data_IF_633880657065
#
_entry.id   IF_633880657065
#
_cell.length_a   1.000
_cell.length_b   1.000
_cell.length_c   1.000
_cell.angle_alpha   90.00
_cell.angle_beta   90.00
_cell.angle_gamma   90.00
#
_symmetry.space_group_name_H-M   'P 1'
#
loop_
_entity.id
_entity.type
_entity.pdbx_description
1 polymer ?
#
# COMPACT_ATOMS: atom_id res chain seq x y z
N UNK A 1 5.14 -8.90 30.62
CA UNK A 1 5.39 -10.26 30.96
C UNK A 1 7.03 -10.39 30.89
N UNK A 2 7.65 -10.57 31.91
CA UNK A 2 9.21 -10.91 31.79
C UNK A 2 10.08 -9.66 31.48
N UNK A 3 10.13 -8.48 31.97
CA UNK A 3 11.05 -7.26 30.98
C UNK A 3 10.42 -6.30 30.56
N UNK A 4 9.11 -6.40 29.64
CA UNK A 4 8.90 -6.37 28.49
C UNK A 4 7.19 -5.48 28.67
N UNK A 5 7.11 -4.40 28.31
CA UNK A 5 5.86 -3.39 28.35
C UNK A 5 4.92 -3.69 26.82
N UNK A 6 3.99 -4.03 26.90
CA UNK A 6 3.25 -4.61 25.90
C UNK A 6 2.05 -3.86 25.59
N UNK A 7 1.62 -2.92 24.65
CA UNK A 7 0.25 -2.31 24.88
C UNK A 7 -0.25 -3.25 24.54
N UNK A 8 -1.36 -3.10 25.25
CA UNK A 8 -3.06 -4.20 25.31
C UNK A 8 -4.06 -3.53 24.59
N UNK A 9 -4.15 -1.89 24.63
CA UNK A 9 -5.48 -1.36 24.02
C UNK A 9 -4.97 0.10 24.32
N UNK A 10 -5.99 1.11 23.51
CA UNK A 10 -5.75 2.27 23.80
C UNK A 10 -7.05 2.59 23.39
N UNK A 11 -7.57 4.01 24.26
CA UNK A 11 -8.70 4.64 24.19
C UNK A 11 -8.58 6.14 24.68
N UNK A 12 -9.00 7.17 23.54
CA UNK A 12 -9.44 8.43 23.24
C UNK A 12 -10.17 9.37 23.58
N UNK A 13 -11.00 9.90 24.20
CA UNK A 13 -12.21 10.75 23.71
C UNK A 13 -12.00 11.85 22.27
N UNK A 14 -10.90 11.95 22.06
CA UNK A 14 -10.08 12.88 20.74
C UNK A 14 -9.69 11.45 19.70
N UNK A 15 -10.18 10.39 19.64
CA UNK A 15 -9.43 9.25 19.00
C UNK A 15 -9.64 9.92 17.37
N UNK A 16 -8.53 9.63 16.49
CA UNK A 16 -9.28 9.42 14.93
C UNK A 16 -8.98 8.75 15.05
N UNK A 17 -9.24 7.31 15.43
CA UNK A 17 -9.76 5.90 14.87
C UNK A 17 -11.18 6.03 15.06
N UNK A 18 -11.52 5.12 13.82
CA UNK A 18 -12.85 5.26 13.11
C UNK A 18 -13.23 3.88 12.45
N UNK A 19 -14.30 2.93 13.59
CA UNK A 19 -14.07 1.60 13.45
C UNK A 19 -15.28 1.33 12.13
N UNK A 20 -15.99 2.48 12.39
CA UNK A 20 -17.00 2.74 10.91
C UNK A 20 -16.27 2.87 9.30
N UNK A 21 -14.89 3.16 9.39
CA UNK A 21 -14.17 3.29 8.69
C UNK A 21 -13.16 2.41 8.31
N UNK A 22 -13.15 1.50 9.07
CA UNK A 22 -11.81 0.52 9.12
C UNK A 22 -12.48 -0.98 8.79
N UNK A 23 -13.83 -1.51 9.15
CA UNK A 23 -14.16 -2.94 8.98
C UNK A 23 -13.94 -3.10 7.74
N UNK A 24 -13.96 -4.36 7.58
CA UNK A 24 -14.28 -5.19 6.27
C UNK A 24 -16.09 -5.94 6.32
N UNK A 25 -17.00 -5.08 7.11
CA UNK A 25 -18.29 -5.72 7.11
C UNK A 25 -18.60 -4.84 5.60
N UNK A 26 -19.79 -5.39 5.03
CA UNK A 26 -20.42 -4.18 4.12
C UNK A 26 -21.40 -2.42 5.20
N UNK A 27 -20.31 -1.99 5.08
CA UNK A 27 -20.68 -0.52 5.93
C UNK A 27 -20.93 0.56 4.48
N UNK A 28 -21.79 1.53 4.22
CA UNK A 28 -22.12 2.63 3.35
C UNK A 28 -21.19 3.72 3.55
N UNK A 29 -20.16 3.45 4.25
CA UNK A 29 -19.32 4.89 4.68
C UNK A 29 -18.17 5.14 3.93
N UNK A 30 -18.05 4.01 3.53
CA UNK A 30 -16.25 3.60 2.37
C UNK A 30 -16.75 3.26 1.14
N UNK A 31 -16.63 3.81 -0.18
CA UNK A 31 -17.06 3.27 -1.52
C UNK A 31 -15.34 2.73 -1.80
N UNK A 32 -15.12 1.27 -1.89
CA UNK A 32 -13.94 0.92 -2.42
C UNK A 32 -13.82 1.24 -3.93
N UNK A 33 -14.42 1.53 -4.66
CA UNK A 33 -14.08 1.65 -6.05
C UNK A 33 -13.73 3.08 -6.18
N UNK A 34 -13.81 3.73 -5.26
CA UNK A 34 -12.76 5.05 -5.15
C UNK A 34 -11.35 5.06 -4.78
N UNK A 35 -11.00 3.36 -4.44
CA UNK A 35 -9.55 3.45 -4.41
C UNK A 35 -8.80 3.28 -5.71
N UNK A 36 -9.48 2.88 -6.40
CA UNK A 36 -8.88 2.37 -8.17
C UNK A 36 -8.03 3.95 -8.63
N UNK A 37 -9.46 5.00 -8.25
CA UNK A 37 -8.83 6.18 -9.44
C UNK A 37 -7.78 6.77 -8.18
N UNK A 38 -7.67 6.78 -7.01
CA UNK A 38 -6.97 7.52 -6.27
C UNK A 38 -5.60 6.26 -6.88
N UNK A 39 -5.43 5.04 -6.82
CA UNK A 39 -4.15 4.34 -6.97
C UNK A 39 -3.19 4.84 -8.00
N UNK A 40 -4.56 4.94 -9.65
CA UNK A 40 -3.62 5.43 -10.43
C UNK A 40 -3.38 6.69 -10.66
N UNK A 41 -4.07 7.59 -10.25
CA UNK A 41 -3.64 8.98 -9.96
C UNK A 41 -2.46 9.32 -9.17
N UNK A 42 -2.62 8.79 -8.05
CA UNK A 42 -0.92 8.47 -7.33
C UNK A 42 -0.06 7.96 -7.69
N UNK A 43 -0.26 7.13 -8.27
CA UNK A 43 1.06 6.12 -8.93
C UNK A 43 0.94 6.75 -10.17
N UNK A 44 0.38 7.65 -11.02
CA UNK A 44 0.61 7.76 -12.12
C UNK A 44 2.59 8.57 -12.62
N UNK A 45 2.97 9.57 -11.17
CA UNK A 45 3.87 9.65 -11.75
C UNK A 45 5.08 9.34 -11.40
N UNK A 46 5.34 7.91 -10.88
CA UNK A 46 6.00 6.61 -10.75
C UNK A 46 6.05 6.16 -11.61
N UNK A 47 4.88 5.74 -12.45
CA UNK A 47 4.85 5.40 -13.76
C UNK A 47 5.15 6.12 -15.26
N UNK A 48 5.32 7.40 -15.43
CA UNK A 48 5.59 8.15 -15.85
C UNK A 48 7.24 7.88 -15.97
N UNK A 49 8.00 8.32 -14.77
CA UNK A 49 9.35 8.07 -14.34
C UNK A 49 9.61 6.75 -15.00
N UNK A 50 9.19 5.36 -14.52
CA UNK A 50 9.54 4.28 -15.28
C UNK A 50 9.18 4.24 -16.80
N UNK A 51 8.33 4.74 -17.12
CA UNK A 51 8.59 5.07 -18.74
C UNK A 51 9.51 5.53 -19.22
N UNK A 52 10.34 6.88 -18.91
CA UNK A 52 10.76 7.57 -19.22
C UNK A 52 12.37 6.87 -19.20
N UNK A 53 12.16 6.34 -17.77
CA UNK A 53 13.74 5.46 -17.43
C UNK A 53 14.41 4.24 -18.90
N UNK A 54 12.77 3.76 -18.60
CA UNK A 54 13.05 2.30 -19.61
C UNK A 54 13.30 2.72 -21.08
N UNK A 55 12.37 3.75 -21.98
CA UNK A 55 12.59 3.96 -22.92
C UNK A 55 13.97 5.26 -23.16
N UNK A 56 14.71 5.86 -22.58
CA UNK A 56 15.85 6.84 -22.73
C UNK A 56 16.94 5.54 -22.11
N UNK A 57 17.58 5.09 -21.60
CA UNK A 57 18.17 4.37 -21.16
C UNK A 57 18.69 2.69 -21.48
N UNK A 58 16.77 1.98 -21.91
CA UNK A 58 16.85 0.71 -22.51
C UNK A 58 16.93 -0.21 -20.84
N UNK A 59 17.42 0.66 -19.50
CA UNK A 59 17.73 0.24 -18.25
C UNK A 59 16.45 0.63 -17.22
N UNK A 60 16.12 -0.16 -16.31
CA UNK A 60 15.56 -0.03 -14.85
C UNK A 60 16.48 0.36 -14.19
N UNK A 61 16.52 1.10 -13.37
CA UNK A 61 17.29 1.48 -12.66
C UNK A 61 17.06 0.42 -10.93
N UNK A 62 15.88 -0.07 -11.39
CA UNK A 62 15.07 -1.17 -10.64
C UNK A 62 16.01 -2.55 -10.56
N UNK A 63 16.67 -3.43 -9.72
CA UNK A 63 17.18 -4.83 -9.72
C UNK A 63 16.41 -5.61 -10.31
N UNK A 64 16.70 -5.86 -11.45
CA UNK A 64 15.83 -7.03 -12.31
C UNK A 64 15.79 -8.16 -11.21
N UNK A 65 14.51 -8.61 -10.80
CA UNK A 65 14.24 -9.42 -10.34
C UNK A 65 15.02 -10.99 -10.36
N UNK A 66 15.75 -11.70 -10.02
CA UNK A 66 16.35 -12.99 -10.20
C UNK A 66 15.58 -14.34 -10.10
N UNK A 67 15.14 -14.57 -11.43
CA UNK A 67 14.01 -15.45 -11.09
C UNK A 67 14.90 -16.91 -11.42
N UNK A 68 16.43 -17.06 -11.01
CA UNK A 68 17.22 -18.36 -10.94
C UNK A 68 15.75 -19.16 -9.98
N UNK A 69 15.84 -18.40 -8.97
CA UNK A 69 15.23 -19.20 -7.62
C UNK A 69 13.55 -19.37 -7.52
N UNK A 70 12.89 -18.35 -8.61
CA UNK A 70 11.63 -18.40 -8.54
C UNK A 70 11.10 -19.20 -9.25
N UNK A 71 10.94 -20.74 -9.70
CA UNK A 71 10.17 -20.95 -10.38
C UNK A 71 9.06 -21.31 -9.58
N UNK A 72 8.19 -21.20 -11.29
CA UNK A 72 6.65 -21.77 -10.99
C UNK A 72 6.31 -22.48 -11.57
N UNK A 73 6.25 -23.85 -10.76
CA UNK A 73 5.84 -24.82 -10.42
C UNK A 73 4.15 -25.16 -10.69
#
# INVERSE_FOLDING_TARGET
>A
YKGNAILVGRKSPYSLYREDYVTFDEDDVYNQKDAEGFIKLFGLPLKVQAMLEIEGVGVSHYRAPDYSAFKRD
#
